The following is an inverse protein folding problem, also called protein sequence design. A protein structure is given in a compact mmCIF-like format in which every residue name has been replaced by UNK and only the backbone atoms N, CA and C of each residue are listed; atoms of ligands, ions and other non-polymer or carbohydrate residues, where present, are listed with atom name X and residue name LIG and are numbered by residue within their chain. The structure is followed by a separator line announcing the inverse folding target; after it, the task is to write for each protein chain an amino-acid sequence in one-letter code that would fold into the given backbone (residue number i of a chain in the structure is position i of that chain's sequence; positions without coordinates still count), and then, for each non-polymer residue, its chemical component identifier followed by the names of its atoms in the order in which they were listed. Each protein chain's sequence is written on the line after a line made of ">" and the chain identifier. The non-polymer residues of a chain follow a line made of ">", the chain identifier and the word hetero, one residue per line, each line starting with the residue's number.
data_IF_344400635731
#
_entry.id   IF_344400635731
#
_cell.length_a   1.000
_cell.length_b   1.000
_cell.length_c   1.000
_cell.angle_alpha   90.00
_cell.angle_beta   90.00
_cell.angle_gamma   90.00
#
_symmetry.space_group_name_H-M   'P 1'
#
loop_
_entity.id
_entity.type
_entity.pdbx_description
1 polymer ?
#
# COMPACT_ATOMS: atom_id res chain seq x y z
N UNK A 1 -3.07 26.57 5.21
CA UNK A 1 -3.17 25.08 4.84
C UNK A 1 -4.10 24.52 5.91
N UNK A 2 -5.35 23.82 5.70
CA UNK A 2 -5.66 22.73 6.30
C UNK A 2 -4.51 21.28 6.80
N UNK A 3 -4.64 21.29 7.74
CA UNK A 3 -3.79 20.01 7.85
C UNK A 3 -4.76 18.68 7.63
N UNK A 4 -4.38 17.48 7.30
CA UNK A 4 -5.19 16.72 6.89
C UNK A 4 -5.30 15.97 8.78
N UNK A 5 -6.56 15.32 9.01
CA UNK A 5 -6.46 14.73 10.39
C UNK A 5 -5.71 13.34 10.14
N UNK A 6 -5.54 12.44 10.70
CA UNK A 6 -4.73 10.85 10.61
C UNK A 6 -4.90 10.39 11.47
N UNK A 7 -5.97 9.47 11.54
CA UNK A 7 -6.87 7.76 11.93
C UNK A 7 -5.34 7.27 11.81
N UNK A 8 -5.34 6.40 12.92
CA UNK A 8 -4.87 5.23 13.28
C UNK A 8 -5.93 3.89 13.82
N UNK A 9 -6.17 2.87 13.12
CA UNK A 9 -7.26 2.08 13.21
C UNK A 9 -8.46 2.74 14.05
N UNK A 10 -9.11 3.95 13.16
CA UNK A 10 -9.79 4.48 13.50
C UNK A 10 -9.98 5.73 14.81
N UNK A 11 -8.69 5.68 15.19
CA UNK A 11 -8.46 6.66 16.22
C UNK A 11 -7.66 7.77 15.71
N UNK A 12 -8.21 9.15 16.23
CA UNK A 12 -7.45 9.96 16.07
C UNK A 12 -5.97 10.09 16.36
N UNK A 13 -4.91 10.18 15.77
CA UNK A 13 -3.72 10.12 15.98
C UNK A 13 -3.42 11.51 15.71
N UNK A 14 -3.60 12.18 14.93
CA UNK A 14 -3.01 13.55 14.41
C UNK A 14 -3.26 14.68 13.62
N UNK A 15 -2.34 15.41 12.68
CA UNK A 15 -2.91 16.42 12.03
C UNK A 15 -1.23 16.05 11.17
N UNK A 16 -1.28 16.24 9.47
CA UNK A 16 -0.38 16.29 8.86
C UNK A 16 -0.33 17.24 7.88
N UNK A 17 0.80 17.64 7.12
CA UNK A 17 0.23 19.04 6.61
C UNK A 17 -0.02 18.77 4.67
N UNK A 18 0.66 17.47 3.99
CA UNK A 18 0.73 17.08 3.24
C UNK A 18 0.17 15.28 2.89
N UNK A 19 -1.00 14.98 2.87
CA UNK A 19 -1.49 13.63 3.26
C UNK A 19 -0.90 12.75 1.76
N UNK A 20 -0.70 13.64 0.46
CA UNK A 20 -0.26 12.68 -0.28
C UNK A 20 1.38 11.86 -0.36
N UNK A 21 1.95 13.31 0.26
CA UNK A 21 3.53 12.95 0.56
C UNK A 21 3.29 11.70 1.63
N UNK A 22 2.00 11.88 2.84
CA UNK A 22 2.82 10.78 3.69
C UNK A 22 2.07 9.23 3.03
N UNK A 23 0.78 9.27 2.28
CA UNK A 23 0.90 8.22 1.54
C UNK A 23 1.74 7.67 0.89
N UNK A 24 2.32 8.68 0.19
CA UNK A 24 3.53 7.95 -0.37
C UNK A 24 5.06 7.83 0.13
N UNK A 25 5.20 7.95 1.26
CA UNK A 25 6.22 6.99 2.07
C UNK A 25 5.90 6.20 2.69
N UNK A 26 4.33 6.32 3.77
CA UNK A 26 3.80 4.71 3.99
C UNK A 26 3.80 3.95 2.86
N UNK A 27 3.72 3.79 1.74
CA UNK A 27 3.30 3.20 0.30
C UNK A 27 4.55 2.42 -0.04
N UNK A 28 5.80 3.26 0.49
CA UNK A 28 6.97 3.33 -0.36
C UNK A 28 7.99 2.30 0.58
N UNK A 29 7.71 2.39 2.46
CA UNK A 29 8.21 1.82 3.25
C UNK A 29 7.92 0.21 3.49
N UNK A 30 6.02 -0.06 2.93
CA UNK A 30 5.69 -1.24 2.54
C UNK A 30 6.23 -2.03 1.45
N UNK A 31 6.33 -1.08 0.45
CA UNK A 31 6.99 -1.76 -0.61
C UNK A 31 8.60 -1.91 -0.47
N UNK A 32 9.26 -1.38 0.53
CA UNK A 32 10.76 -2.00 0.33
C UNK A 32 10.83 -2.94 1.93
N UNK A 33 9.47 -3.93 1.89
CA UNK A 33 9.57 -4.21 2.98
C UNK A 33 9.96 -3.76 4.55
N UNK A 34 9.91 -2.55 4.68
CA UNK A 34 10.29 -1.70 6.12
C UNK A 34 9.46 -1.79 7.15
N UNK A 35 7.88 -1.74 6.72
CA UNK A 35 6.65 -1.89 7.09
C UNK A 35 5.48 -3.11 6.47
N UNK A 36 4.66 -3.80 7.47
CA UNK A 36 4.23 -4.84 7.14
C UNK A 36 3.21 -4.63 6.11
N UNK A 37 3.43 -5.98 5.25
CA UNK A 37 2.46 -5.72 3.81
C UNK A 37 0.86 -5.78 4.17
N UNK A 38 0.33 -5.26 5.44
CA UNK A 38 -1.05 -6.19 5.58
C UNK A 38 -1.04 -4.41 6.13
N UNK A 39 -0.37 -3.45 6.27
CA UNK A 39 -0.61 -1.76 6.67
C UNK A 39 -1.42 -1.02 5.52
N UNK A 40 -2.52 -0.61 5.44
CA UNK A 40 -2.86 -0.11 4.17
C UNK A 40 -3.05 1.50 4.61
N UNK A 41 -3.22 1.96 3.67
CA UNK A 41 -3.11 3.96 3.65
C UNK A 41 -4.09 4.51 2.44
N UNK A 42 -5.03 5.28 3.15
CA UNK A 42 -5.97 6.11 1.87
C UNK A 42 -5.68 7.53 2.28
N UNK A 43 -6.52 8.59 1.59
CA UNK A 43 -6.63 9.66 1.76
C UNK A 43 -7.82 9.96 1.04
N UNK A 44 -8.98 10.61 1.94
CA UNK A 44 -9.77 11.38 1.59
C UNK A 44 -10.27 12.70 1.65
N UNK A 45 -9.66 12.73 -0.14
CA UNK A 45 -9.77 14.46 -0.39
C UNK A 45 -10.79 14.91 0.20
N UNK A 46 -12.18 14.90 0.13
CA UNK A 46 -13.48 14.94 0.63
C UNK A 46 -13.59 15.57 2.22
N UNK A 47 -12.92 14.91 2.78
CA UNK A 47 -12.80 14.99 3.97
C UNK A 47 -11.52 15.54 4.81
N UNK A 48 -10.40 15.86 4.31
CA UNK A 48 -9.55 15.95 4.22
C UNK A 48 -8.67 15.00 5.79
N UNK A 49 -8.74 14.23 5.18
CA UNK A 49 -8.71 12.62 6.33
C UNK A 49 -7.80 11.51 5.38
N UNK A 50 -7.13 11.36 6.22
CA UNK A 50 -6.04 10.11 6.25
C UNK A 50 -6.19 8.63 7.13
N UNK A 51 -6.31 7.88 6.64
CA UNK A 51 -6.58 6.79 7.29
C UNK A 51 -5.25 5.55 6.90
N UNK A 52 -4.83 5.20 8.00
CA UNK A 52 -4.29 3.99 8.50
C UNK A 52 -4.21 2.93 8.82
N UNK A 53 -4.98 1.63 8.12
CA UNK A 53 -5.07 0.48 9.27
C UNK A 53 -4.26 -0.53 9.05
N UNK A 54 -4.19 -1.34 10.45
CA UNK A 54 -3.41 -2.07 10.86
C UNK A 54 -4.26 -3.42 11.21
N UNK A 55 -5.49 -3.32 11.48
CA UNK A 55 -6.65 -4.43 12.39
C UNK A 55 -6.61 -5.25 11.29
N UNK A 56 -6.40 -6.84 11.87
CA UNK A 56 -6.91 -7.94 11.63
C UNK A 56 -8.19 -8.19 11.07
N UNK A 57 -8.58 -8.65 10.58
CA UNK A 57 -9.83 -9.64 9.65
C UNK A 57 -10.21 -8.73 8.68
N UNK A 58 -9.28 -7.63 8.01
CA UNK A 58 -10.08 -7.04 6.91
C UNK A 58 -9.68 -7.69 5.79
N UNK A 59 -10.26 -7.67 4.80
CA UNK A 59 -10.41 -8.38 4.13
C UNK A 59 -9.17 -7.72 2.46
N UNK A 60 -8.39 -8.31 2.42
CA UNK A 60 -7.32 -8.24 1.26
C UNK A 60 -6.81 -8.77 0.37
N UNK A 61 -6.63 -7.53 -1.12
CA UNK A 61 -7.07 -8.47 -2.18
C UNK A 61 -5.35 -7.96 -3.34
N UNK A 62 -4.40 -8.78 -3.30
CA UNK A 62 -3.12 -9.13 -3.89
C UNK A 62 -3.16 -8.67 -5.35
N UNK A 63 -2.33 -7.17 -5.74
CA UNK A 63 -2.38 -6.93 -6.68
C UNK A 63 -0.72 -6.43 -7.17
N UNK A 64 -0.80 -6.21 -8.47
CA UNK A 64 0.96 -6.13 -9.42
C UNK A 64 0.87 -4.56 -8.92
N UNK A 65 1.95 -4.17 -8.60
CA UNK A 65 2.63 -2.83 -8.56
C UNK A 65 2.63 -2.19 -9.98
N UNK A 66 2.32 -1.16 -10.35
CA UNK A 66 2.34 -1.15 -12.03
C UNK A 66 3.14 0.21 -11.50
N UNK A 67 3.88 1.07 -12.13
CA UNK A 67 4.93 2.09 -12.16
C UNK A 67 5.65 2.42 -13.27
N UNK A 68 5.21 4.42 -13.81
CA UNK A 68 5.29 4.77 -14.80
C UNK A 68 4.77 3.82 -16.46
N UNK A 69 3.62 3.36 -15.86
CA UNK A 69 2.68 2.47 -17.00
C UNK A 69 3.00 1.06 -17.38
N UNK A 70 4.22 0.93 -16.23
CA UNK A 70 4.48 -0.49 -16.64
C UNK A 70 4.31 -1.32 -14.98
N UNK A 71 3.90 -2.32 -15.57
CA UNK A 71 4.12 -3.73 -14.52
C UNK A 71 5.37 -3.61 -13.97
N UNK A 72 5.46 -3.57 -12.66
CA UNK A 72 6.90 -4.43 -12.05
C UNK A 72 7.21 -5.76 -12.01
N UNK A 73 5.94 -6.93 -12.11
CA UNK A 73 5.86 -8.25 -12.33
C UNK A 73 6.30 -8.32 -13.69
N UNK A 74 7.03 -9.03 -14.05
CA UNK A 74 7.61 -9.17 -15.43
C UNK A 74 7.72 -10.29 -16.06
N UNK A 75 7.99 -11.03 -17.65
CA UNK A 75 7.85 -11.94 -17.61
C UNK A 75 8.94 -12.98 -17.07
N UNK A 76 9.80 -12.03 -17.28
CA UNK A 76 11.38 -13.01 -15.97
C UNK A 76 10.72 -13.51 -14.75
N UNK A 77 10.19 -12.74 -14.04
CA UNK A 77 9.63 -12.72 -12.64
C UNK A 77 8.34 -14.22 -12.88
N UNK A 78 7.92 -14.11 -13.90
CA UNK A 78 6.73 -15.37 -14.30
C UNK A 78 7.67 -16.71 -14.43
N UNK A 79 8.86 -16.87 -14.95
CA UNK A 79 9.75 -18.17 -15.59
C UNK A 79 10.40 -18.55 -14.05
N UNK A 80 11.12 -17.47 -13.04
CA UNK A 80 11.60 -18.01 -11.85
C UNK A 80 10.75 -18.84 -11.15
N UNK A 81 9.03 -17.97 -11.33
CA UNK A 81 8.00 -19.01 -10.67
C UNK A 81 7.99 -20.14 -11.32
N UNK A 82 7.66 -20.11 -12.03
CA UNK A 82 7.78 -21.66 -12.50
C UNK A 82 8.91 -23.04 -12.57
N UNK A 83 9.96 -22.20 -12.21
CA UNK A 83 10.81 -22.52 -12.20
C UNK A 83 10.97 -23.37 -10.58
N UNK A 84 10.06 -22.44 -9.46
CA UNK A 84 10.66 -22.61 -8.28
C UNK A 84 11.44 -22.04 -7.63
N UNK A 85 12.05 -21.11 -8.01
CA UNK A 85 13.15 -19.97 -7.97
C UNK A 85 12.90 -18.73 -7.02
N UNK A 86 11.66 -18.38 -7.54
CA UNK A 86 10.68 -17.33 -6.84
C UNK A 86 9.69 -17.32 -6.10
N UNK A 87 9.09 -17.16 -5.01
CA UNK A 87 7.95 -17.69 -4.49
C UNK A 87 7.01 -16.16 -4.57
N UNK A 88 5.28 -16.76 -4.83
CA UNK A 88 4.74 -15.25 -4.38
C UNK A 88 5.26 -14.31 -3.25
N UNK A 89 5.45 -14.85 -2.18
CA UNK A 89 5.86 -14.05 -0.84
C UNK A 89 7.23 -13.51 -1.43
N UNK A 90 7.98 -13.55 -2.19
CA UNK A 90 9.10 -13.27 -2.35
C UNK A 90 8.50 -11.41 -3.61
N UNK A 91 7.60 -11.90 -4.45
CA UNK A 91 6.91 -10.78 -4.99
C UNK A 91 6.92 -9.71 -3.95
N UNK A 92 5.84 -10.24 -2.93
CA UNK A 92 5.33 -9.25 -1.76
C UNK A 92 6.65 -8.34 -1.48
N UNK A 93 7.57 -8.96 -0.82
CA UNK A 93 8.90 -8.82 -0.27
C UNK A 93 9.39 -7.70 -0.84
N UNK A 94 9.34 -8.20 -1.95
CA UNK A 94 10.07 -7.15 -3.51
C UNK A 94 9.74 -5.95 -3.84
N UNK A 95 8.12 -6.14 -3.09
CA UNK A 95 7.29 -4.67 -3.78
C UNK A 95 6.79 -4.87 -4.95
N UNK A 96 6.77 -5.81 -5.71
CA UNK A 96 6.59 -6.41 -7.23
C UNK A 96 4.60 -6.15 -6.90
N UNK A 97 4.33 -7.25 -5.50
CA UNK A 97 2.97 -7.28 -5.72
C UNK A 97 2.56 -6.74 -3.82
N UNK A 98 1.17 -5.77 -4.16
CA UNK A 98 1.09 -5.69 -2.63
C UNK A 98 -0.47 -5.62 -2.61
N UNK A 99 -0.71 -5.87 -0.91
CA UNK A 99 -2.13 -6.35 -0.30
C UNK A 99 -3.35 -4.90 -0.67
N UNK A 100 -4.21 -4.69 -1.35
CA UNK A 100 -4.73 -3.66 -0.73
C UNK A 100 -6.01 -4.12 -0.07
N UNK A 101 -6.56 -3.08 1.08
CA UNK A 101 -8.04 -3.23 1.35
C UNK A 101 -9.06 -2.28 0.75
N UNK A 102 -10.42 -2.56 0.94
CA UNK A 102 -11.12 -1.87 0.11
C UNK A 102 -10.99 -1.03 0.11
N UNK A 103 -10.48 0.21 1.39
CA UNK A 103 -10.25 1.68 1.63
C UNK A 103 -9.36 2.35 0.51
N UNK A 104 -8.37 1.70 0.51
CA UNK A 104 -6.75 1.68 -0.15
C UNK A 104 -7.28 1.63 -1.63
N UNK A 105 -8.00 0.69 -1.91
CA UNK A 105 -8.55 0.06 -3.51
C UNK A 105 -9.32 1.54 -4.21
N UNK A 106 -9.98 1.98 -3.35
CA UNK A 106 -11.10 2.94 -3.39
C UNK A 106 -9.97 4.21 -4.10
N UNK A 107 -9.11 4.40 -3.62
CA UNK A 107 -8.15 5.25 -3.95
C UNK A 107 -6.49 5.43 -4.63
N UNK A 108 -6.82 4.10 -4.94
CA UNK A 108 -5.55 3.20 -5.81
C UNK A 108 -5.61 3.72 -7.35
N UNK A 109 -5.77 5.01 -8.03
CA UNK A 109 -6.01 5.60 -9.01
C UNK A 109 -4.86 6.46 -9.06
#
# INVERSE_FOLDING_TARGET
>A
MDQAKVYFDGSLLGFYEDPKKLMKEIKKLRRENKLSSSVNISYMDSTNEVYINTSAGRIQRPLIVVENGKPKVTPEHIEKIKKGTLTFEDLIKNGLVEYLDAEEEDTAL
#
